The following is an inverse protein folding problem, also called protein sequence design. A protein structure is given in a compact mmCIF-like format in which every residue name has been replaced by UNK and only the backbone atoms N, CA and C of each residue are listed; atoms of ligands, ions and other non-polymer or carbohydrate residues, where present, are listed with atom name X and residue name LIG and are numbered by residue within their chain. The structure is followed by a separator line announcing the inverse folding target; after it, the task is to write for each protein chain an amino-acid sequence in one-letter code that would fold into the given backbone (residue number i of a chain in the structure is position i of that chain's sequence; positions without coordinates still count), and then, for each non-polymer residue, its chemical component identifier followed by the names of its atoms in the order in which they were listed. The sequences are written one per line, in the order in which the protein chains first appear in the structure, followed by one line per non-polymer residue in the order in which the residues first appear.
data_IF_373687037266
#
_entry.id   IF_373687037266
#
_cell.length_a   1.000
_cell.length_b   1.000
_cell.length_c   1.000
_cell.angle_alpha   90.00
_cell.angle_beta   90.00
_cell.angle_gamma   90.00
#
_symmetry.space_group_name_H-M   'P 1'
#
loop_
_entity.id
_entity.type
_entity.pdbx_description
1 polymer ?
#
# COMPACT_ATOMS: atom_id res chain seq x y z
N UNK A 1 -7.46 22.08 -20.83
CA UNK A 1 -8.13 21.89 -19.34
C UNK A 1 -7.31 20.50 -19.15
N UNK A 2 -6.40 19.92 -18.52
CA UNK A 2 -6.74 18.60 -18.51
C UNK A 2 -7.49 18.17 -17.04
N UNK A 3 -8.28 17.36 -17.37
CA UNK A 3 -9.36 17.31 -15.91
C UNK A 3 -8.46 16.40 -14.98
N UNK A 4 -8.85 16.98 -13.51
CA UNK A 4 -7.92 16.07 -12.57
C UNK A 4 -8.60 14.52 -12.58
N UNK A 5 -8.01 13.80 -12.47
CA UNK A 5 -8.63 12.43 -11.61
C UNK A 5 -9.55 12.80 -10.58
N UNK A 6 -10.99 12.33 -10.84
CA UNK A 6 -11.58 11.95 -9.74
C UNK A 6 -11.25 11.51 -8.65
N UNK A 7 -11.74 11.92 -7.13
CA UNK A 7 -11.57 11.87 -5.93
C UNK A 7 -11.59 10.08 -6.20
N UNK A 8 -12.55 9.28 -6.62
CA UNK A 8 -13.08 7.93 -6.94
C UNK A 8 -12.23 6.98 -8.01
N UNK A 9 -11.52 8.28 -9.21
CA UNK A 9 -10.07 7.34 -9.53
C UNK A 9 -8.99 7.34 -8.97
N UNK A 10 -8.74 8.03 -8.31
CA UNK A 10 -7.64 7.83 -7.18
C UNK A 10 -7.81 6.92 -6.32
N UNK A 11 -9.33 6.88 -5.55
CA UNK A 11 -9.53 5.83 -4.57
C UNK A 11 -9.49 4.10 -5.58
N UNK A 12 -9.87 4.34 -6.16
CA UNK A 12 -10.06 2.83 -7.11
C UNK A 12 -8.38 2.74 -7.41
N UNK A 13 -7.55 3.60 -8.08
CA UNK A 13 -6.21 2.89 -7.81
C UNK A 13 -5.53 2.93 -6.85
N UNK A 14 -5.40 3.40 -5.62
CA UNK A 14 -4.95 2.99 -4.33
C UNK A 14 -5.72 1.88 -3.56
N UNK A 15 -6.38 1.28 -4.25
CA UNK A 15 -7.44 0.19 -3.72
C UNK A 15 -6.49 -1.04 -4.52
N UNK A 16 -6.66 -0.83 -5.85
CA UNK A 16 -5.60 -1.34 -7.11
C UNK A 16 -4.29 -2.50 -6.41
N UNK A 17 -3.66 -1.00 -5.73
CA UNK A 17 -1.84 -1.14 -5.99
C UNK A 17 -2.20 -2.13 -4.39
N UNK A 18 -2.60 -1.25 -3.36
CA UNK A 18 -3.19 -2.47 -1.74
C UNK A 18 -3.30 -3.75 -2.25
N UNK A 19 -4.29 -4.40 -3.73
CA UNK A 19 -4.67 -5.26 -3.44
C UNK A 19 -2.96 -5.95 -4.26
N UNK A 20 -2.58 -5.76 -4.81
CA UNK A 20 -1.38 -5.83 -5.71
C UNK A 20 0.15 -6.21 -4.46
N UNK A 21 -0.38 -5.15 -3.40
CA UNK A 21 0.74 -5.59 -2.25
C UNK A 21 0.36 -7.08 -1.68
N UNK A 22 -1.01 -6.80 -1.23
CA UNK A 22 -1.67 -8.16 -0.57
C UNK A 22 -1.38 -9.31 -1.00
N UNK A 23 -1.63 -9.37 -1.91
CA UNK A 23 -1.77 -10.86 -3.13
C UNK A 23 0.18 -11.49 -3.27
N UNK A 24 0.77 -10.37 -3.60
CA UNK A 24 2.04 -10.55 -3.83
C UNK A 24 2.93 -10.47 -2.60
N UNK A 25 2.74 -10.24 -1.89
CA UNK A 25 3.68 -9.63 -0.53
C UNK A 25 3.19 -10.24 0.71
N UNK A 26 1.76 -10.50 1.02
CA UNK A 26 0.62 -11.29 1.95
C UNK A 26 0.98 -10.38 2.99
N UNK A 27 0.93 -9.01 2.77
CA UNK A 27 1.13 -7.97 3.66
C UNK A 27 -0.34 -7.58 4.12
N UNK A 28 -0.85 -8.32 4.96
CA UNK A 28 -2.34 -7.80 5.78
C UNK A 28 -2.85 -6.32 5.79
N UNK A 29 -1.44 -6.00 6.24
CA UNK A 29 -2.13 -3.94 6.53
C UNK A 29 -2.54 -3.49 4.85
N UNK A 30 -2.03 -4.33 4.02
CA UNK A 30 -2.68 -3.13 2.96
C UNK A 30 -3.96 -4.00 2.26
N UNK A 31 -4.35 -5.49 2.94
CA UNK A 31 -6.01 -5.99 2.48
C UNK A 31 -6.33 -4.54 3.39
N UNK A 32 -6.40 -4.74 4.76
CA UNK A 32 -7.09 -4.18 5.56
C UNK A 32 -6.78 -2.80 5.27
N UNK A 33 -6.05 -1.63 4.63
CA UNK A 33 -6.28 -0.44 3.92
C UNK A 33 -7.12 -0.46 2.77
N UNK A 34 -6.86 -1.47 2.03
CA UNK A 34 -7.68 -1.59 1.24
C UNK A 34 -9.40 -2.13 1.12
N UNK A 35 -9.97 -2.59 2.15
CA UNK A 35 -11.20 -3.00 2.54
C UNK A 35 -11.19 -1.67 3.35
N UNK A 36 -10.72 -1.16 4.22
CA UNK A 36 -11.15 0.67 4.70
C UNK A 36 -11.96 1.46 3.75
N UNK A 37 -10.90 1.79 2.65
CA UNK A 37 -11.14 2.41 1.38
C UNK A 37 -12.13 2.46 0.27
N UNK A 38 -12.54 0.78 0.40
CA UNK A 38 -13.49 0.11 -0.37
C UNK A 38 -14.98 0.34 0.11
N UNK A 39 -14.91 0.88 1.73
CA UNK A 39 -16.13 0.80 2.90
C UNK A 39 -16.25 1.93 2.54
N UNK A 40 -15.55 2.72 2.71
CA UNK A 40 -15.49 4.56 2.87
C UNK A 40 -16.06 5.33 2.04
N UNK A 41 -15.63 4.62 0.53
CA UNK A 41 -16.06 4.70 -0.64
C UNK A 41 -17.31 4.16 -1.70
N UNK A 42 -17.75 3.14 -1.00
CA UNK A 42 -18.24 2.49 -1.52
C UNK A 42 -18.08 1.71 -2.67
N UNK A 43 -16.92 1.42 -2.56
CA UNK A 43 -15.98 0.56 -3.78
C UNK A 43 -16.53 -1.40 -3.80
N UNK A 44 -16.39 -1.44 -4.70
CA UNK A 44 -16.04 -3.02 -4.49
C UNK A 44 -14.78 -3.21 -4.13
N UNK A 45 -14.78 -4.71 -3.40
CA UNK A 45 -13.83 -5.42 -2.44
C UNK A 45 -13.18 -6.67 -3.19
N UNK A 46 -12.23 -6.56 -3.67
CA UNK A 46 -11.98 -7.61 -3.93
C UNK A 46 -11.94 -9.07 -2.72
N UNK A 47 -12.70 -10.58 -3.94
CA UNK A 47 -12.25 -11.70 -2.68
C UNK A 47 -11.35 -12.13 -2.25
N UNK A 48 -10.02 -11.67 -2.79
CA UNK A 48 -8.80 -11.87 -1.73
C UNK A 48 -8.30 -11.22 -0.35
N UNK A 49 -9.49 -9.50 -0.80
CA UNK A 49 -9.49 -8.78 0.20
C UNK A 49 -10.16 -9.41 1.75
N UNK A 50 -11.66 -9.60 1.09
CA UNK A 50 -12.50 -10.39 1.79
C UNK A 50 -11.73 -11.51 2.69
N UNK A 51 -11.24 -12.56 1.63
CA UNK A 51 -10.80 -13.35 2.40
C UNK A 51 -10.44 -13.34 3.77
N UNK A 52 -8.80 -12.18 3.60
CA UNK A 52 -8.16 -11.93 4.60
C UNK A 52 -9.12 -11.17 6.14
N UNK A 53 -9.73 -10.46 5.70
CA UNK A 53 -11.01 -10.06 6.59
C UNK A 53 -11.47 -11.33 7.37
N UNK A 54 -11.83 -11.97 6.16
CA UNK A 54 -12.85 -13.13 7.04
C UNK A 54 -11.91 -14.28 8.04
N UNK A 55 -10.85 -14.76 7.08
CA UNK A 55 -9.76 -15.49 8.57
C UNK A 55 -9.18 -14.13 9.44
N UNK A 56 -9.02 -13.25 9.47
CA UNK A 56 -8.86 -12.48 10.97
C UNK A 56 -10.16 -12.54 11.96
N UNK A 57 -11.22 -11.93 11.64
CA UNK A 57 -12.30 -12.48 12.13
C UNK A 57 -12.71 -13.90 12.27
N UNK A 58 -12.56 -14.46 11.96
CA UNK A 58 -12.69 -16.04 12.23
C UNK A 58 -11.93 -16.34 13.47
N UNK A 59 -10.59 -15.97 13.06
CA UNK A 59 -9.30 -16.40 14.40
C UNK A 59 -10.30 -15.01 15.73
N UNK A 60 -10.22 -14.29 15.40
CA UNK A 60 -11.04 -13.45 16.71
C UNK A 60 -12.76 -14.24 17.06
N UNK A 61 -13.20 -14.47 16.11
CA UNK A 61 -14.34 -14.98 16.84
C UNK A 61 -14.39 -16.27 17.00
N UNK A 62 -13.38 -17.16 17.25
CA UNK A 62 -13.32 -18.57 18.00
C UNK A 62 -13.46 -18.12 19.51
N UNK A 63 -12.63 -16.77 19.69
CA UNK A 63 -12.36 -16.70 20.86
C UNK A 63 -13.45 -16.67 21.82
N UNK A 64 -14.66 -16.05 21.29
CA UNK A 64 -15.97 -15.06 21.84
C UNK A 64 -17.06 -16.45 21.41
N UNK A 65 -16.62 -17.62 20.57
CA UNK A 65 -17.11 -18.57 20.48
C UNK A 65 -17.13 -19.39 21.81
N UNK A 66 -15.90 -19.75 22.41
CA UNK A 66 -15.56 -20.33 23.63
C UNK A 66 -15.62 -19.65 24.69
N UNK A 67 -15.80 -18.23 24.68
CA UNK A 67 -16.74 -17.66 25.62
C UNK A 67 -17.88 -17.81 25.68
N UNK A 68 -18.80 -17.73 24.95
CA UNK A 68 -20.28 -18.22 24.83
C UNK A 68 -20.19 -19.25 25.07
N UNK A 69 -19.67 -20.47 24.98
CA UNK A 69 -19.91 -21.67 25.41
C UNK A 69 -19.97 -22.16 27.08
N UNK A 70 -19.37 -20.81 27.78
CA UNK A 70 -19.37 -21.22 29.05
C UNK A 70 -17.96 -21.00 29.82
N UNK A 71 -16.81 -20.64 28.79
CA UNK A 71 -15.01 -20.46 29.24
C UNK A 71 -15.28 -18.99 29.85
N UNK A 72 -15.41 -18.85 30.94
CA UNK A 72 -15.21 -17.82 31.77
C UNK A 72 -13.55 -17.07 31.61
N UNK A 73 -12.71 -18.00 31.17
CA UNK A 73 -10.78 -17.25 30.98
C UNK A 73 -11.02 -17.14 29.59
N UNK A 74 -12.20 -17.59 28.42
CA UNK A 74 -11.77 -16.95 27.66
C UNK A 74 -11.16 -15.83 26.58
N UNK A 75 -10.19 -15.70 26.46
CA UNK A 75 -9.50 -13.84 26.31
C UNK A 75 -8.61 -14.33 24.83
N UNK A 76 -8.68 -13.08 23.98
CA UNK A 76 -7.59 -12.67 23.49
C UNK A 76 -6.59 -11.80 23.81
N UNK A 77 -5.11 -12.05 23.69
CA UNK A 77 -4.15 -11.13 24.46
C UNK A 77 -3.53 -10.32 22.79
N UNK A 78 -3.25 -9.29 23.11
CA UNK A 78 -2.50 -8.66 22.44
C UNK A 78 -1.38 -9.65 21.44
N UNK A 79 -0.95 -10.77 22.39
CA UNK A 79 0.17 -11.33 21.31
C UNK A 79 -0.56 -12.26 20.40
N UNK A 80 -1.39 -12.97 21.21
CA UNK A 80 -2.20 -13.58 19.95
C UNK A 80 -3.13 -12.85 18.89
N UNK A 81 -3.37 -11.16 18.94
CA UNK A 81 -3.94 -10.62 17.92
C UNK A 81 -2.60 -10.33 17.19
N UNK A 82 -1.57 -10.30 17.61
CA UNK A 82 -0.61 -9.77 17.13
C UNK A 82 0.24 -11.21 16.06
N UNK A 83 0.05 -12.49 16.20
CA UNK A 83 0.06 -13.64 16.00
C UNK A 83 -1.20 -13.77 14.72
N UNK A 84 -2.05 -13.30 15.03
CA UNK A 84 -3.83 -13.48 13.75
C UNK A 84 -3.05 -12.67 12.86
N UNK A 85 -2.55 -11.61 13.24
CA UNK A 85 -2.24 -10.33 12.52
C UNK A 85 -1.14 -10.65 11.15
N UNK A 86 -0.08 -11.40 11.57
CA UNK A 86 1.06 -12.00 10.99
C UNK A 86 1.02 -13.17 10.43
N UNK A 87 0.28 -13.97 10.56
CA UNK A 87 -0.11 -15.59 10.38
C UNK A 87 -0.59 -15.63 8.86
N UNK A 88 -0.68 -14.33 8.13
CA UNK A 88 -0.68 -14.01 6.51
C UNK A 88 0.61 -14.71 5.57
N UNK A 89 0.65 -15.49 4.92
CA UNK A 89 1.94 -16.42 4.40
C UNK A 89 3.29 -16.07 4.96
N UNK A 90 3.04 -16.26 6.55
CA UNK A 90 4.48 -15.79 7.49
C UNK A 90 4.82 -14.63 7.01
N UNK A 91 4.28 -13.37 6.75
CA UNK A 91 5.02 -12.12 6.04
C UNK A 91 4.27 -11.38 7.58
N UNK A 92 5.19 -10.29 7.89
CA UNK A 92 4.89 -9.26 9.00
C UNK A 92 3.96 -8.30 8.03
N UNK A 93 3.26 -7.53 8.79
CA UNK A 93 2.17 -6.49 7.77
C UNK A 93 2.89 -5.70 8.60
N UNK A 94 2.56 -4.54 7.54
CA UNK A 94 3.26 -3.10 7.30
C UNK A 94 4.71 -3.12 6.36
N UNK A 95 5.57 -3.52 6.48
CA UNK A 95 6.90 -3.02 5.87
C UNK A 95 6.51 -3.40 3.91
N UNK A 96 5.52 -3.96 3.13
CA UNK A 96 5.23 -4.33 2.15
C UNK A 96 4.80 -2.40 1.66
N UNK A 97 3.45 -2.12 2.62
CA UNK A 97 2.64 -1.06 2.36
C UNK A 97 3.50 -0.04 2.51
N UNK A 98 4.86 -0.36 3.26
CA UNK A 98 5.81 1.21 3.40
C UNK A 98 6.79 1.60 2.59
N UNK A 99 7.54 0.22 1.80
CA UNK A 99 8.14 0.00 0.30
C UNK A 99 7.16 0.07 -0.91
N UNK A 100 6.14 -0.05 -0.66
CA UNK A 100 5.50 0.46 -2.23
C UNK A 100 5.02 1.90 -2.30
N UNK A 101 4.75 2.79 -0.76
CA UNK A 101 4.47 3.99 -1.05
C UNK A 101 6.07 4.68 -1.40
N UNK A 102 6.98 4.37 -0.31
CA UNK A 102 8.68 4.94 -1.08
C UNK A 102 8.86 4.94 -2.50
N UNK A 103 8.30 3.85 -2.83
CA UNK A 103 9.04 3.52 -4.60
C UNK A 103 7.87 4.33 -5.36
N UNK A 104 6.31 4.40 -4.88
CA UNK A 104 5.64 5.24 -5.60
C UNK A 104 6.22 6.44 -5.90
N UNK A 105 6.52 7.53 -4.17
CA UNK A 105 7.02 8.87 -4.49
C UNK A 105 8.07 8.31 -5.34
N UNK A 106 9.48 7.50 -4.91
CA UNK A 106 10.50 7.80 -5.87
C UNK A 106 10.13 7.85 -7.60
N UNK A 107 9.67 6.97 -8.08
CA UNK A 107 9.12 7.05 -9.45
C UNK A 107 8.43 8.45 -9.47
N UNK A 108 7.64 9.23 -8.75
CA UNK A 108 6.68 10.79 -9.42
C UNK A 108 8.01 11.79 -9.20
N UNK A 109 8.97 11.18 -8.00
CA UNK A 109 10.28 12.13 -8.18
C UNK A 109 10.90 12.25 -9.56
N UNK A 110 11.01 10.65 -9.96
CA UNK A 110 11.99 10.99 -11.16
C UNK A 110 11.02 11.36 -12.17
N UNK A 111 9.63 11.01 -12.67
CA UNK A 111 9.33 11.60 -13.59
C UNK A 111 9.13 13.17 -13.69
N UNK A 112 9.19 14.28 -12.71
CA UNK A 112 9.13 15.37 -12.16
C UNK A 112 10.71 16.04 -13.09
N UNK A 113 11.03 15.26 -12.39
CA UNK A 113 12.51 15.48 -12.60
C UNK A 113 12.92 15.56 -13.83
N UNK A 114 12.20 14.66 -14.88
CA UNK A 114 12.63 14.38 -16.06
C UNK A 114 11.68 15.45 -17.10
N UNK A 115 10.79 15.47 -16.44
CA UNK A 115 9.79 17.04 -17.35
C UNK A 115 10.93 18.13 -17.09
N UNK A 116 11.58 18.20 -16.01
CA UNK A 116 12.21 19.76 -16.19
C UNK A 116 13.50 19.92 -16.79
N UNK A 117 13.53 18.31 -17.87
CA UNK A 117 14.66 18.23 -18.51
C UNK A 117 16.09 18.02 -18.15
N UNK A 118 15.70 17.51 -16.67
CA UNK A 118 17.37 16.53 -16.30
C UNK A 118 17.37 15.33 -16.74
N UNK A 119 18.57 15.19 -16.65
CA UNK A 119 18.98 14.18 -17.75
C UNK A 119 18.98 12.70 -16.83
N UNK A 120 19.74 11.45 -17.27
CA UNK A 120 18.80 10.54 -16.68
C UNK A 120 19.97 10.46 -15.32
N UNK A 121 21.18 10.29 -15.73
CA UNK A 121 22.49 10.68 -14.67
C UNK A 121 21.97 11.45 -13.44
N UNK A 122 21.96 12.79 -13.68
CA UNK A 122 21.48 13.65 -12.59
C UNK A 122 20.66 13.36 -12.06
N UNK A 123 19.09 12.72 -12.49
CA UNK A 123 18.00 12.05 -11.70
C UNK A 123 18.36 11.00 -10.63
N UNK A 124 19.47 10.13 -10.81
CA UNK A 124 19.67 9.26 -10.61
C UNK A 124 19.97 9.46 -9.27
N UNK A 125 21.25 10.49 -9.54
CA UNK A 125 22.48 11.13 -8.50
C UNK A 125 21.70 11.52 -7.39
N UNK A 126 20.78 12.57 -8.06
CA UNK A 126 19.45 13.34 -6.60
C UNK A 126 18.64 12.62 -6.06
N UNK A 127 18.21 11.37 -6.60
CA UNK A 127 17.06 10.83 -5.73
C UNK A 127 17.78 9.93 -5.05
N UNK A 128 19.33 9.01 -5.42
CA UNK A 128 20.00 8.50 -4.62
C UNK A 128 20.23 8.96 -3.65
N UNK A 129 20.90 9.96 -3.65
CA UNK A 129 21.15 10.85 -2.28
C UNK A 129 19.94 11.94 -1.20
N UNK A 130 18.76 12.01 -2.04
CA UNK A 130 17.56 12.70 -1.52
C UNK A 130 16.99 11.22 -0.35
N UNK A 131 16.71 10.42 -1.01
CA UNK A 131 16.22 9.14 -0.62
C UNK A 131 16.79 8.26 0.26
N UNK A 132 18.29 8.79 0.45
CA UNK A 132 19.30 7.70 0.77
C UNK A 132 19.19 5.99 0.68
N UNK A 133 18.85 5.78 -1.11
CA UNK A 133 18.82 4.65 -1.47
C UNK A 133 19.84 4.29 -2.62
N UNK A 134 19.79 2.88 -2.85
CA UNK A 134 20.91 2.76 -3.60
C UNK A 134 20.06 3.13 -4.81
N UNK A 135 21.03 2.89 -6.18
CA UNK A 135 20.43 2.55 -8.01
C UNK A 135 19.60 1.88 -7.98
N UNK A 136 20.31 0.53 -7.17
CA UNK A 136 18.49 -0.29 -7.82
C UNK A 136 17.73 -0.49 -7.28
N UNK A 137 17.37 0.40 -5.82
CA UNK A 137 16.65 0.70 -5.32
C UNK A 137 15.29 1.94 -5.85
N UNK A 138 16.29 2.50 -6.98
CA UNK A 138 15.56 3.55 -7.88
C UNK A 138 15.09 2.99 -9.26
N UNK A 139 15.73 1.64 -9.44
CA UNK A 139 15.62 1.16 -11.08
C UNK A 139 13.80 0.44 -10.67
N UNK A 140 14.33 -0.17 -9.60
CA UNK A 140 13.03 -1.06 -9.01
C UNK A 140 11.62 -0.63 -8.83
N UNK A 141 11.82 1.23 -8.43
CA UNK A 141 10.71 2.10 -7.56
C UNK A 141 10.35 2.37 -9.41
N UNK A 142 10.74 3.23 -10.44
CA UNK A 142 10.67 2.73 -11.52
C UNK A 142 10.00 1.75 -12.12
N UNK A 143 10.38 1.01 -12.38
CA UNK A 143 10.10 -0.07 -13.34
C UNK A 143 8.92 -0.90 -12.09
N UNK A 144 8.86 -0.99 -11.46
CA UNK A 144 7.07 -1.21 -10.61
C UNK A 144 6.21 -0.54 -11.07
N UNK A 145 6.38 1.10 -11.14
CA UNK A 145 5.59 2.25 -11.27
C UNK A 145 5.83 2.98 -13.13
N UNK A 146 5.60 1.61 -14.30
CA UNK A 146 5.96 1.94 -15.01
C UNK A 146 5.54 3.64 -15.98
N UNK A 147 4.22 3.52 -15.63
CA UNK A 147 3.01 4.50 -16.06
C UNK A 147 3.17 5.87 -15.84
N UNK A 148 4.07 6.13 -14.49
CA UNK A 148 4.05 7.27 -14.02
C UNK A 148 5.13 8.34 -14.60
N UNK A 149 6.06 7.14 -15.57
CA UNK A 149 7.23 8.36 -16.52
C UNK A 149 6.42 8.59 -18.07
N UNK A 150 5.06 8.63 -17.97
CA UNK A 150 4.85 8.88 -19.33
C UNK A 150 2.87 9.99 -18.62
N UNK A 151 3.19 10.43 -17.80
CA UNK A 151 2.26 11.45 -16.92
C UNK A 151 2.79 12.63 -17.00
N UNK A 152 1.53 14.15 -17.54
CA UNK A 152 1.98 14.93 -17.66
C UNK A 152 2.23 15.82 -16.24
N UNK A 153 2.75 17.29 -16.51
CA UNK A 153 2.78 17.33 -14.93
C UNK A 153 1.85 17.51 -14.08
N UNK A 154 0.37 18.47 -14.77
CA UNK A 154 -0.76 18.24 -14.03
C UNK A 154 -1.05 16.77 -13.29
N UNK A 155 -0.93 15.91 -13.79
CA UNK A 155 -1.16 14.45 -13.39
C UNK A 155 -0.55 14.06 -12.34
N UNK A 156 1.38 14.66 -12.40
CA UNK A 156 1.52 14.24 -11.00
C UNK A 156 1.34 15.33 -9.91
N UNK A 157 1.24 16.48 -10.32
CA UNK A 157 0.73 17.15 -9.05
C UNK A 157 -0.44 16.85 -8.61
N UNK A 158 -1.26 16.48 -9.51
CA UNK A 158 -2.61 15.49 -8.97
C UNK A 158 -2.55 14.57 -7.46
N UNK A 159 -0.75 14.00 -7.85
CA UNK A 159 -0.72 13.24 -6.72
C UNK A 159 -0.03 13.70 -5.68
N UNK A 160 -0.38 13.12 -4.11
CA UNK A 160 -0.11 13.78 -2.98
C UNK A 160 1.39 13.68 -2.52
N UNK A 161 1.57 14.76 -2.53
CA UNK A 161 3.01 14.97 -2.21
C UNK A 161 2.83 14.68 -0.73
N UNK A 162 3.28 13.80 -0.04
CA UNK A 162 3.82 14.05 1.55
C UNK A 162 5.23 14.20 1.17
N UNK A 163 5.15 15.16 1.80
CA UNK A 163 6.49 15.90 2.44
C UNK A 163 6.70 15.13 3.71
N UNK A 164 6.92 14.57 4.29
CA UNK A 164 7.37 14.15 5.57
C UNK A 164 8.18 15.49 5.84
N UNK A 165 7.78 15.94 7.44
CA UNK A 165 8.31 17.36 8.15
C UNK A 165 9.88 16.81 8.18
#
# INVERSE_FOLDING_TARGET
MADLPSVLDTVHSEIAVMVEVFERDGDASAAWRAFSLGRKYGCEIPDSINKEIDRFAEAVGAVADLAFQGDNKATISNEEVGLVWKNFKDRDAGPAVFRARRDYDIAVDAARLRLAGFSATHVTDVLTKRHGISKTTLYNAQKRFPDIQYMSQAELDGHPYHRDG
#
